data_IF_672964819509
#
_entry.id   IF_672964819509
#
_cell.length_a   1.000
_cell.length_b   1.000
_cell.length_c   1.000
_cell.angle_alpha   90.00
_cell.angle_beta   90.00
_cell.angle_gamma   90.00
#
_symmetry.space_group_name_H-M   'P 1'
#
loop_
_entity.id
_entity.type
_entity.pdbx_description
1 polymer ?
#
# COMPACT_ATOMS: atom_id res chain seq x y z
N UNK A 1 3.50 -20.04 -24.71
CA UNK A 1 4.67 -19.12 -24.33
C UNK A 1 5.06 -17.73 -25.03
N UNK A 2 4.50 -16.42 -24.62
CA UNK A 2 4.90 -15.50 -24.90
C UNK A 2 6.12 -15.00 -24.55
N UNK A 3 7.31 -14.95 -25.54
CA UNK A 3 8.43 -14.82 -24.96
C UNK A 3 9.29 -13.60 -24.46
N UNK A 4 10.06 -14.03 -23.56
CA UNK A 4 10.47 -13.35 -22.29
C UNK A 4 11.65 -12.07 -23.32
N UNK A 5 11.76 -12.20 -24.34
CA UNK A 5 12.52 -11.07 -25.02
C UNK A 5 11.82 -9.79 -25.38
N UNK A 6 10.57 -9.78 -25.78
CA UNK A 6 9.71 -8.50 -25.17
C UNK A 6 9.27 -8.00 -23.93
N UNK A 7 9.43 -8.37 -23.19
CA UNK A 7 8.73 -7.33 -21.63
C UNK A 7 9.55 -6.51 -21.36
N UNK A 8 11.03 -6.21 -21.63
CA UNK A 8 11.73 -4.88 -21.27
C UNK A 8 11.66 -4.07 -22.23
N UNK A 9 10.97 -4.12 -23.63
CA UNK A 9 10.73 -2.90 -24.62
C UNK A 9 9.26 -1.88 -23.86
N UNK A 10 8.38 -3.34 -23.61
CA UNK A 10 7.36 -2.85 -23.49
C UNK A 10 6.85 -1.80 -22.04
N UNK A 11 7.94 -2.67 -20.82
CA UNK A 11 7.99 -2.20 -19.57
C UNK A 11 8.27 -0.46 -19.32
N UNK A 12 9.14 -0.92 -20.67
CA UNK A 12 10.18 1.08 -20.57
C UNK A 12 9.00 2.09 -21.07
N UNK A 13 8.22 1.28 -21.91
CA UNK A 13 6.64 2.61 -22.11
C UNK A 13 6.05 2.66 -21.17
N UNK A 14 5.77 1.92 -19.97
CA UNK A 14 5.16 2.35 -18.98
C UNK A 14 6.12 3.02 -17.65
N UNK A 15 5.70 4.30 -17.37
CA UNK A 15 6.87 4.65 -16.61
C UNK A 15 7.43 3.90 -15.05
N UNK A 16 8.39 4.00 -15.30
CA UNK A 16 8.84 3.69 -13.60
C UNK A 16 8.60 4.75 -12.47
N UNK A 17 8.01 4.09 -11.38
CA UNK A 17 7.73 2.93 -11.04
C UNK A 17 6.18 2.70 -11.09
N UNK A 18 5.65 1.51 -10.76
CA UNK A 18 4.54 0.99 -10.96
C UNK A 18 3.55 1.52 -9.85
N UNK A 19 2.47 3.01 -10.67
CA UNK A 19 1.78 3.43 -9.53
C UNK A 19 0.72 2.82 -8.84
N UNK A 20 0.42 1.44 -10.06
CA UNK A 20 -1.08 0.44 -9.27
C UNK A 20 -0.37 -0.04 -7.94
N UNK A 21 1.08 -0.90 -8.43
CA UNK A 21 1.40 -1.37 -7.42
C UNK A 21 1.64 -0.49 -5.64
N UNK A 22 2.19 0.33 -5.99
CA UNK A 22 2.61 1.65 -4.90
C UNK A 22 1.21 2.18 -3.99
N UNK A 23 0.17 2.82 -4.93
CA UNK A 23 -1.06 2.42 -4.84
C UNK A 23 -1.69 1.64 -3.50
N UNK A 24 -1.78 0.00 -4.06
CA UNK A 24 -2.29 -0.79 -3.10
C UNK A 24 -1.43 -1.12 -2.37
N UNK A 25 -0.15 -0.85 -2.46
CA UNK A 25 0.56 -1.14 -0.90
C UNK A 25 0.98 0.16 -0.26
N UNK A 26 0.39 0.64 -0.51
CA UNK A 26 -0.17 2.13 0.53
C UNK A 26 -1.43 1.84 1.07
N UNK A 27 -2.38 1.78 0.16
CA UNK A 27 -3.53 1.20 1.22
C UNK A 27 -3.54 0.16 1.86
N UNK A 28 -2.49 -0.90 1.42
CA UNK A 28 -2.60 -2.22 2.51
C UNK A 28 -1.56 -1.73 3.75
N UNK A 29 -0.36 -1.28 3.80
CA UNK A 29 0.52 -0.43 5.19
C UNK A 29 -0.92 -0.07 6.14
N UNK A 30 -1.53 1.02 5.46
CA UNK A 30 -2.03 1.95 6.44
C UNK A 30 -3.43 1.39 7.17
N UNK A 31 -3.91 0.66 6.30
CA UNK A 31 -5.27 -0.13 6.76
C UNK A 31 -4.69 -1.33 7.58
N UNK A 32 -3.85 -1.69 7.44
CA UNK A 32 -2.84 -3.11 8.47
C UNK A 32 -2.73 -2.34 10.01
N UNK A 33 -1.61 -0.82 9.55
CA UNK A 33 -1.36 -0.13 10.98
C UNK A 33 -3.05 0.62 11.34
N UNK A 34 -3.50 1.03 10.89
CA UNK A 34 -4.99 1.41 11.62
C UNK A 34 -5.91 0.34 11.97
N UNK A 35 -5.97 -0.98 11.61
CA UNK A 35 -5.97 -2.51 12.57
C UNK A 35 -5.61 -2.35 13.62
N UNK A 36 -4.23 -2.67 13.49
CA UNK A 36 -3.25 -3.02 14.52
C UNK A 36 -3.36 -2.21 15.78
N UNK A 37 -3.12 -0.30 15.34
CA UNK A 37 -3.51 0.52 16.53
C UNK A 37 -5.03 0.98 17.08
N UNK A 38 -5.80 1.28 16.28
CA UNK A 38 -7.09 1.85 16.90
C UNK A 38 -8.12 0.65 16.68
N UNK A 39 -8.22 -0.41 16.47
CA UNK A 39 -9.37 -1.60 15.72
C UNK A 39 -10.01 -1.87 17.14
N UNK A 40 -11.30 -1.86 17.73
CA UNK A 40 -11.47 -2.29 18.30
C UNK A 40 -12.17 -4.13 17.83
N UNK A 41 -11.51 -4.70 16.82
CA UNK A 41 -12.14 -5.61 16.32
C UNK A 41 -10.92 -6.78 16.93
N UNK A 42 -11.75 -8.36 17.26
CA UNK A 42 -11.35 -9.63 17.54
C UNK A 42 -10.46 -9.97 17.17
N UNK A 43 -9.51 -10.75 17.48
CA UNK A 43 -8.06 -11.52 16.71
C UNK A 43 -8.39 -12.66 15.37
N UNK A 44 -10.07 -12.86 15.31
CA UNK A 44 -10.17 -13.55 13.81
C UNK A 44 -10.78 -12.52 12.76
N UNK A 45 -11.55 -11.82 12.85
CA UNK A 45 -11.57 -10.15 12.42
C UNK A 45 -10.21 -9.43 11.59
N UNK A 46 -8.91 -9.36 12.85
CA UNK A 46 -7.99 -8.93 12.38
C UNK A 46 -7.28 -9.96 11.43
N UNK A 47 -7.44 -10.98 11.65
CA UNK A 47 -6.64 -12.33 10.81
C UNK A 47 -7.31 -11.58 9.55
N UNK A 48 -8.46 -12.28 8.89
CA UNK A 48 -10.00 -11.91 8.29
C UNK A 48 -9.32 -10.80 7.14
N UNK A 49 -8.92 -9.73 7.98
CA UNK A 49 -8.62 -8.60 7.14
C UNK A 49 -7.40 -8.62 6.75
N UNK A 50 -6.48 -9.02 7.81
CA UNK A 50 -4.61 -8.95 7.39
C UNK A 50 -4.78 -10.18 5.83
N UNK A 51 -5.75 -11.04 6.02
CA UNK A 51 -5.86 -11.91 4.91
C UNK A 51 -6.39 -11.66 3.50
N UNK A 52 -7.46 -10.64 3.47
CA UNK A 52 -8.14 -9.65 2.67
C UNK A 52 -6.92 -8.88 2.24
N UNK A 53 -6.52 -7.65 2.70
CA UNK A 53 -5.13 -7.06 2.36
C UNK A 53 -4.24 -7.56 2.07
N UNK A 54 -3.85 -8.64 2.34
CA UNK A 54 -2.85 -9.59 1.15
C UNK A 54 -2.57 -9.70 -0.05
N UNK A 55 -4.19 -10.92 0.37
CA UNK A 55 -4.72 -11.55 -1.15
C UNK A 55 -4.96 -10.32 -2.30
N UNK A 56 -5.80 -9.17 -2.03
CA UNK A 56 -5.61 -7.95 -3.12
C UNK A 56 -4.06 -7.37 -3.47
N UNK A 57 -3.54 -7.39 -2.70
CA UNK A 57 -1.83 -6.87 -2.67
C UNK A 57 -1.66 -7.98 -3.85
N UNK A 58 -1.32 -9.41 -3.75
CA UNK A 58 -0.97 -10.42 -4.80
C UNK A 58 -1.83 -10.55 -5.95
N UNK A 59 -3.38 -9.99 -5.89
CA UNK A 59 -3.88 -10.20 -6.83
C UNK A 59 -3.52 -8.98 -8.08
N UNK A 60 -3.47 -7.93 -7.36
CA UNK A 60 -3.12 -6.76 -7.73
C UNK A 60 -1.81 -6.89 -8.42
N UNK A 61 -0.64 -6.68 -7.93
CA UNK A 61 0.39 -7.42 -8.12
C UNK A 61 0.94 -8.47 -9.33
N UNK A 62 0.08 -9.48 -9.43
CA UNK A 62 0.53 -10.46 -10.46
C UNK A 62 -0.28 -9.65 -11.47
N UNK A 63 -1.35 -9.08 -11.50
CA UNK A 63 -2.18 -8.47 -12.82
C UNK A 63 -1.09 -7.94 -13.48
N UNK A 64 -0.13 -7.26 -12.86
CA UNK A 64 0.60 -6.41 -13.66
C UNK A 64 2.06 -7.36 -14.24
N UNK A 65 2.29 -8.53 -13.86
CA UNK A 65 3.13 -9.09 -14.60
C UNK A 65 2.32 -10.04 -15.39
N UNK A 66 1.67 -10.50 -15.22
CA UNK A 66 0.62 -11.32 -15.86
C UNK A 66 0.29 -10.38 -17.34
N UNK A 67 0.18 -9.08 -17.22
CA UNK A 67 -0.38 -8.60 -18.73
C UNK A 67 1.45 -7.91 -19.36
N UNK A 68 2.35 -8.58 -18.74
CA UNK A 68 4.06 -7.76 -18.98
C UNK A 68 3.63 -5.99 -19.05
N UNK A 69 3.04 -5.65 -18.30
CA UNK A 69 3.10 -4.14 -18.49
C UNK A 69 4.07 -3.54 -17.46
N UNK A 70 4.68 -4.59 -16.62
CA UNK A 70 5.94 -4.37 -15.83
C UNK A 70 6.55 -5.24 -15.67
N UNK A 71 7.90 -5.03 -15.62
CA UNK A 71 8.64 -5.83 -14.94
C UNK A 71 8.35 -6.34 -13.22
N UNK A 72 9.09 -7.34 -12.87
CA UNK A 72 8.93 -7.50 -11.55
C UNK A 72 9.76 -6.61 -10.39
N UNK A 73 11.02 -6.54 -10.77
CA UNK A 73 11.60 -4.78 -10.26
C UNK A 73 10.78 -3.92 -10.00
N UNK A 74 10.12 -3.39 -11.48
CA UNK A 74 8.96 -1.75 -11.36
C UNK A 74 7.83 -2.19 -10.16
N UNK A 75 7.60 -3.49 -10.46
CA UNK A 75 6.04 -3.53 -9.11
C UNK A 75 7.16 -3.80 -7.70
N UNK A 76 8.05 -4.47 -7.35
CA UNK A 76 8.92 -4.38 -6.22
C UNK A 76 9.32 -2.86 -5.52
N UNK A 77 10.29 -2.04 -7.11
CA UNK A 77 10.20 -0.39 -6.06
C UNK A 77 9.10 0.07 -6.07
N UNK A 78 7.45 0.02 -6.35
CA UNK A 78 6.22 0.34 -6.58
C UNK A 78 6.10 0.09 -5.03
N UNK A 79 5.98 -1.11 -4.81
CA UNK A 79 5.45 -1.92 -3.49
C UNK A 79 6.32 -1.19 -2.26
N UNK A 80 7.83 -1.29 -2.54
CA UNK A 80 8.61 -0.46 -1.19
C UNK A 80 8.15 1.02 -1.35
N UNK A 81 8.16 1.74 -2.43
CA UNK A 81 7.74 2.93 -2.29
C UNK A 81 6.36 3.29 -1.76
N UNK A 82 5.13 2.38 -1.92
CA UNK A 82 4.26 2.58 -0.89
C UNK A 82 4.30 1.78 0.11
N UNK A 83 4.77 1.33 0.63
CA UNK A 83 4.72 0.66 1.77
C UNK A 83 5.54 2.43 2.89
N UNK A 84 6.48 2.49 2.46
CA UNK A 84 7.36 3.26 2.87
C UNK A 84 6.39 5.22 3.25
N UNK A 85 5.91 5.26 2.09
CA UNK A 85 4.74 6.49 2.07
C UNK A 85 4.05 5.97 3.10
N UNK A 86 2.85 4.91 3.18
CA UNK A 86 2.43 4.33 4.06
C UNK A 86 2.41 4.38 5.36
N UNK A 87 3.10 3.99 5.80
CA UNK A 87 3.75 3.84 6.63
C UNK A 87 4.06 6.00 7.52
N UNK A 88 4.99 6.50 6.36
CA UNK A 88 5.07 7.63 7.22
C UNK A 88 3.60 8.83 6.89
N UNK A 89 2.90 8.52 6.20
CA UNK A 89 1.63 9.27 6.54
C UNK A 89 0.63 8.81 7.64
N UNK A 90 0.78 7.43 8.12
CA UNK A 90 0.20 6.71 8.81
C UNK A 90 0.58 7.69 10.26
N UNK A 91 1.68 7.98 10.50
CA UNK A 91 2.46 8.42 11.75
C UNK A 91 2.22 10.06 11.57
N UNK A 92 2.24 10.92 10.61
CA UNK A 92 1.92 11.92 10.09
C UNK A 92 0.46 12.10 10.76
N UNK A 93 -0.59 11.61 10.13
CA UNK A 93 -1.69 11.66 10.18
C UNK A 93 -1.86 11.13 11.96
N UNK A 94 -1.22 10.27 12.62
CA UNK A 94 -1.52 9.74 13.94
C UNK A 94 -0.99 11.34 14.67
N UNK A 95 0.14 11.96 14.66
CA UNK A 95 0.51 12.50 15.12
C UNK A 95 -0.55 14.31 14.98
N UNK A 96 -0.80 14.57 14.02
CA UNK A 96 -2.06 15.97 13.31
C UNK A 96 -3.40 15.76 14.31
N UNK A 97 -3.83 14.14 14.29
CA UNK A 97 -4.72 14.24 14.99
C UNK A 97 -4.73 14.43 16.35
N UNK A 98 -3.37 14.10 17.14
CA UNK A 98 -3.58 14.14 18.75
C UNK A 98 -3.12 15.88 19.28
N UNK A 99 -2.87 16.64 18.18
CA UNK A 99 -2.30 18.42 18.29
C UNK A 99 -4.14 18.43 17.80
N UNK A 100 -4.51 18.32 16.47
CA UNK A 100 -5.83 19.10 16.82
C UNK A 100 -6.60 18.59 17.95
N UNK A 101 -6.38 17.42 18.83
CA UNK A 101 -7.43 16.81 19.93
C UNK A 101 -6.58 18.22 21.12
N UNK A 102 -5.50 18.61 21.47
CA UNK A 102 -4.88 19.04 22.16
C UNK A 102 -5.21 20.36 22.03
N UNK A 103 -5.18 21.26 20.70
CA UNK A 103 -6.08 21.95 20.61
C UNK A 103 -7.60 22.37 20.49
N UNK A 104 -8.46 21.87 20.39
CA UNK A 104 -9.89 21.54 20.61
C UNK A 104 -10.05 21.84 22.32
N UNK A 105 -8.91 21.31 23.02
CA UNK A 105 -9.12 21.43 24.17
C UNK A 105 -8.59 22.58 25.02
N UNK A 106 -7.54 23.23 24.62
CA UNK A 106 -7.39 24.68 24.96
C UNK A 106 -8.15 25.55 24.09
N UNK A 107 -8.51 25.54 22.88
CA UNK A 107 -9.70 26.60 23.08
C UNK A 107 -11.28 26.40 23.59
N UNK A 108 -11.75 25.22 24.21
CA UNK A 108 -12.51 25.24 24.84
C UNK A 108 -12.66 24.81 25.98
N UNK A 109 -11.31 25.42 26.56
CA UNK A 109 -11.28 25.87 28.04
C UNK A 109 -11.07 27.90 28.12
#
# INVERSE_FOLDING_TARGET
>A
MIGKKNLGRRAGKYGMPSSHSQFVSFIGIYLTLYFFYKSKFNWIMKAMAYCLLGGIGIVMSYSRLYHGYHTPAQVLVGIALGLTSGVMYFFVVKKLRALMKEYKIFKNK
#
